data_IF_381780964641
#
_entry.id   IF_381780964641
#
_cell.length_a   1.000
_cell.length_b   1.000
_cell.length_c   1.000
_cell.angle_alpha   90.00
_cell.angle_beta   90.00
_cell.angle_gamma   90.00
#
_symmetry.space_group_name_H-M   'P 1'
#
loop_
_entity.id
_entity.type
_entity.pdbx_description
1 polymer ?
#
# COMPACT_ATOMS: atom_id res chain seq x y z
N UNK A 1 25.06 -2.82 41.59
CA UNK A 1 24.80 -1.97 40.29
C UNK A 1 23.69 -2.55 39.66
N UNK A 2 22.53 -2.06 39.69
CA UNK A 2 21.12 -2.70 39.10
C UNK A 2 21.05 -3.08 38.04
N UNK A 3 20.63 -4.48 37.55
CA UNK A 3 21.11 -4.47 36.26
C UNK A 3 19.07 -4.33 35.81
N UNK A 4 18.84 -3.87 34.99
CA UNK A 4 17.68 -3.14 34.09
C UNK A 4 16.75 -3.95 33.92
N UNK A 5 15.70 -3.71 34.19
CA UNK A 5 14.27 -4.10 34.21
C UNK A 5 14.38 -3.88 32.69
N UNK A 6 14.85 -4.62 31.41
CA UNK A 6 14.28 -5.02 30.08
C UNK A 6 12.56 -5.31 29.78
N UNK A 7 11.96 -4.94 29.67
CA UNK A 7 10.55 -5.01 29.52
C UNK A 7 10.36 -5.59 27.74
N UNK A 8 10.29 -6.90 28.22
CA UNK A 8 10.09 -8.10 26.45
C UNK A 8 9.00 -7.46 26.17
N UNK A 9 8.98 -7.65 24.42
CA UNK A 9 7.93 -7.58 24.17
C UNK A 9 6.37 -8.15 24.57
N UNK A 10 7.16 -9.54 24.69
CA UNK A 10 5.74 -10.61 25.92
C UNK A 10 5.24 -10.07 26.94
N UNK A 11 6.02 -9.69 27.37
CA UNK A 11 5.63 -8.88 28.87
C UNK A 11 4.70 -7.46 28.71
N UNK A 12 5.19 -6.50 27.68
CA UNK A 12 4.39 -5.42 26.85
C UNK A 12 3.14 -5.94 26.33
N UNK A 13 2.63 -7.12 25.96
CA UNK A 13 1.90 -7.45 25.86
C UNK A 13 0.88 -7.71 26.44
N UNK A 14 1.45 -8.76 27.58
CA UNK A 14 0.90 -9.24 28.66
C UNK A 14 0.39 -8.27 29.38
N UNK A 15 1.26 -7.42 29.82
CA UNK A 15 0.67 -6.00 30.61
C UNK A 15 -0.08 -5.11 30.05
N UNK A 16 -0.29 -4.84 28.66
CA UNK A 16 -1.01 -3.96 28.12
C UNK A 16 -2.80 -5.13 27.94
N UNK A 17 -2.62 -6.43 27.79
CA UNK A 17 -3.87 -6.68 27.90
C UNK A 17 -4.57 -6.92 29.26
N UNK A 18 -3.74 -6.86 30.09
CA UNK A 18 -4.24 -7.14 31.70
C UNK A 18 -5.15 -5.90 31.84
N UNK A 19 -4.17 -5.08 31.63
CA UNK A 19 -4.50 -3.22 31.79
C UNK A 19 -5.08 -2.83 31.24
N UNK A 20 -5.40 -2.94 29.83
CA UNK A 20 -6.83 -2.95 28.96
C UNK A 20 -8.06 -3.28 28.87
N UNK A 21 -7.68 -4.93 29.55
CA UNK A 21 -8.99 -5.90 30.28
C UNK A 21 -9.62 -5.71 31.17
N UNK A 22 -8.54 -5.25 31.94
CA UNK A 22 -9.00 -4.86 33.83
C UNK A 22 -9.90 -3.23 33.55
N UNK A 23 -9.01 -2.47 32.76
CA UNK A 23 -10.05 -1.65 32.55
C UNK A 23 -11.91 -1.30 31.99
N UNK A 24 -11.75 -2.34 31.30
CA UNK A 24 -12.94 -2.63 30.20
C UNK A 24 -14.04 -3.43 31.35
N UNK A 25 -13.48 -4.12 32.62
CA UNK A 25 -14.40 -4.92 33.49
C UNK A 25 -14.42 -3.66 34.26
N UNK A 26 -13.90 -2.80 35.19
CA UNK A 26 -14.13 -1.52 36.38
C UNK A 26 -14.43 -0.31 35.60
N UNK A 27 -15.04 -0.55 34.81
CA UNK A 27 -15.47 1.02 34.43
C UNK A 27 -17.16 1.05 33.43
N UNK A 28 -18.29 1.56 33.50
CA UNK A 28 -19.36 1.20 32.80
C UNK A 28 -18.77 2.24 31.97
N UNK A 29 -18.90 1.65 30.78
CA UNK A 29 -18.20 2.08 29.62
C UNK A 29 -19.52 2.41 28.89
N UNK A 30 -19.13 4.15 28.59
CA UNK A 30 -20.75 4.73 28.63
C UNK A 30 -21.42 4.40 26.77
N UNK A 31 -23.05 4.10 27.03
CA UNK A 31 -22.95 3.83 25.56
C UNK A 31 -22.73 4.33 24.67
N UNK A 32 -22.22 5.55 24.49
CA UNK A 32 -21.60 5.82 23.36
C UNK A 32 -20.06 5.10 22.67
N UNK A 33 -19.17 4.86 23.87
CA UNK A 33 -18.18 3.91 24.17
C UNK A 33 -18.60 3.05 22.94
N UNK A 34 -19.86 2.26 23.73
CA UNK A 34 -20.06 0.49 23.38
C UNK A 34 -20.43 0.42 22.02
N UNK A 35 -21.34 1.94 21.49
CA UNK A 35 -21.61 2.27 20.03
C UNK A 35 -20.57 2.07 19.09
N UNK A 36 -19.07 2.70 19.52
CA UNK A 36 -17.97 2.84 18.90
C UNK A 36 -17.01 1.32 19.07
N UNK A 37 -17.77 0.89 19.94
CA UNK A 37 -16.92 -0.62 19.73
C UNK A 37 -17.93 -1.64 18.74
N UNK A 38 -18.96 -1.36 18.87
CA UNK A 38 -20.00 -2.02 17.95
C UNK A 38 -19.63 -1.81 16.16
N UNK A 39 -19.87 -0.09 16.55
CA UNK A 39 -19.37 0.17 14.96
C UNK A 39 -17.85 -0.69 14.21
N UNK A 40 -17.35 -0.86 15.18
CA UNK A 40 -16.07 -1.63 14.73
C UNK A 40 -16.25 -3.28 14.17
N UNK A 41 -17.63 -3.77 15.24
CA UNK A 41 -17.70 -5.08 14.86
C UNK A 41 -18.83 -5.21 13.93
N UNK A 42 -19.60 -4.58 13.48
CA UNK A 42 -20.25 -4.24 12.27
C UNK A 42 -19.69 -4.19 10.62
N UNK A 43 -19.00 -5.65 10.91
CA UNK A 43 -17.52 -6.17 9.76
C UNK A 43 -17.54 -5.59 8.13
N UNK A 44 -18.54 -4.56 8.12
CA UNK A 44 -19.16 -3.74 6.64
C UNK A 44 -19.07 -2.57 6.88
N UNK A 45 -18.16 -1.32 7.00
CA UNK A 45 -18.17 -0.22 6.95
C UNK A 45 -18.46 -0.22 5.53
N UNK A 46 -18.25 -0.44 4.29
CA UNK A 46 -18.31 -0.17 2.96
C UNK A 46 -19.04 -0.91 1.99
N UNK A 47 -20.20 -1.70 2.76
CA UNK A 47 -20.88 -2.05 1.55
C UNK A 47 -21.22 -1.63 0.74
N UNK A 48 -22.12 -1.98 -0.38
CA UNK A 48 -22.31 -1.03 -1.72
C UNK A 48 -22.53 0.23 -1.54
N UNK A 49 -21.15 1.08 -0.97
CA UNK A 49 -20.82 2.20 -1.18
C UNK A 49 -21.65 3.07 -2.06
N UNK A 50 -22.89 3.68 -2.53
CA UNK A 50 -23.23 4.12 -3.38
C UNK A 50 -22.70 4.83 -4.32
N UNK A 51 -21.72 5.54 -3.39
CA UNK A 51 -20.68 6.64 -4.29
C UNK A 51 -19.37 5.98 -5.25
N UNK A 52 -19.41 4.43 -4.58
CA UNK A 52 -18.12 3.52 -4.78
C UNK A 52 -18.40 2.89 -6.54
N UNK A 53 -19.53 2.33 -6.09
CA UNK A 53 -20.16 1.63 -7.30
C UNK A 53 -19.83 2.08 -8.51
N UNK A 54 -18.95 1.70 -9.38
CA UNK A 54 -18.56 1.29 -10.64
C UNK A 54 -17.53 2.44 -10.91
N UNK A 55 -16.43 2.25 -9.77
CA UNK A 55 -15.40 3.62 -9.52
C UNK A 55 -14.29 2.56 -10.15
N UNK A 56 -13.08 3.42 -10.85
CA UNK A 56 -11.99 2.54 -11.13
C UNK A 56 -11.09 3.51 -10.40
N UNK A 57 -10.45 3.03 -9.18
CA UNK A 57 -9.32 3.86 -9.37
C UNK A 57 -8.06 3.40 -9.59
N UNK A 58 -7.05 4.17 -9.92
CA UNK A 58 -5.99 3.96 -10.52
C UNK A 58 -4.69 4.29 -10.53
N UNK A 59 -4.79 4.91 -9.18
CA UNK A 59 -3.60 5.17 -8.57
C UNK A 59 -3.66 4.75 -7.17
N UNK A 60 -3.07 3.88 -6.84
CA UNK A 60 -3.33 3.55 -5.20
C UNK A 60 -1.92 2.95 -5.06
N UNK A 61 -1.43 3.36 -3.50
CA UNK A 61 -0.14 2.78 -2.98
C UNK A 61 -0.38 2.05 -1.68
N UNK A 62 -0.23 1.08 -1.66
CA UNK A 62 -0.66 -0.69 -0.60
C UNK A 62 0.74 -1.03 -0.48
N UNK A 63 0.68 -1.48 1.07
CA UNK A 63 1.35 -2.81 0.98
C UNK A 63 1.46 -4.20 0.39
N UNK A 64 2.31 -4.66 -0.14
CA UNK A 64 4.17 -4.39 0.03
C UNK A 64 4.65 -3.15 -0.40
N UNK A 65 4.91 -2.29 0.07
CA UNK A 65 5.96 -1.50 -0.52
C UNK A 65 7.21 -0.84 0.17
N UNK A 66 8.41 -0.03 -0.31
CA UNK A 66 9.30 0.14 0.46
C UNK A 66 8.84 1.80 0.55
N UNK A 67 7.72 2.00 1.11
CA UNK A 67 7.31 2.93 2.20
C UNK A 67 6.27 2.81 2.98
N UNK A 68 6.24 2.86 3.90
CA UNK A 68 5.19 2.73 4.88
C UNK A 68 3.68 3.05 4.35
N UNK A 69 2.45 2.24 3.73
CA UNK A 69 1.08 2.73 3.57
C UNK A 69 -0.06 2.11 4.62
N UNK A 70 -1.32 2.90 3.87
CA UNK A 70 -2.29 2.87 5.05
C UNK A 70 -2.99 1.45 4.81
N UNK A 71 -2.36 0.59 3.86
CA UNK A 71 -3.86 -0.61 3.94
C UNK A 71 -3.12 -1.37 2.76
N UNK A 72 -3.05 -2.70 2.84
CA UNK A 72 -2.63 -3.81 2.36
C UNK A 72 -3.57 -4.03 0.90
N UNK A 73 -2.58 -4.22 0.07
CA UNK A 73 -3.51 -4.72 -1.58
C UNK A 73 -4.33 -5.73 -1.66
N UNK A 74 -3.77 -6.71 -0.95
CA UNK A 74 -5.42 -7.91 -0.88
C UNK A 74 -6.36 -7.66 0.02
N UNK A 75 -6.07 -6.64 1.58
CA UNK A 75 -7.15 -6.10 1.99
C UNK A 75 -8.10 -5.46 1.61
N UNK A 76 -7.20 -4.03 1.15
CA UNK A 76 -7.94 -3.21 0.07
C UNK A 76 -8.54 -3.80 -1.28
N UNK A 77 -8.12 -4.78 -1.55
CA UNK A 77 -9.20 -5.32 -3.41
C UNK A 77 -10.72 -6.10 -2.77
N UNK A 78 -10.26 -6.32 -1.10
CA UNK A 78 -11.73 -7.31 -0.51
C UNK A 78 -12.78 -5.97 -0.61
N UNK A 79 -12.16 -5.11 0.36
CA UNK A 79 -13.38 -4.18 0.77
C UNK A 79 -13.87 -3.36 -0.78
N UNK A 80 -13.00 -2.89 -1.70
CA UNK A 80 -13.25 -2.78 -2.75
C UNK A 80 -14.31 -3.41 -3.76
N UNK A 81 -13.75 -4.77 -3.55
CA UNK A 81 -15.30 -5.46 -4.47
C UNK A 81 -16.31 -5.39 -3.35
N UNK A 82 -16.58 -5.15 -1.84
CA UNK A 82 -17.48 -5.56 -1.14
C UNK A 82 -18.13 -4.01 -1.00
N UNK A 83 -17.87 -2.75 -1.72
CA UNK A 83 -17.72 -1.43 -2.06
C UNK A 83 -18.73 -1.50 -3.65
N UNK A 84 -18.30 -1.96 -4.34
CA UNK A 84 -18.57 -2.08 -5.93
C UNK A 84 -17.68 -1.23 -6.50
N UNK A 85 -16.24 -1.32 -6.60
CA UNK A 85 -15.66 -0.92 -7.43
C UNK A 85 -15.28 -1.39 -8.36
N UNK A 86 -15.46 -1.03 -9.67
CA UNK A 86 -15.25 -1.73 -11.07
C UNK A 86 -13.87 -2.31 -10.94
N UNK A 87 -12.58 -1.44 -10.50
CA UNK A 87 -11.54 -2.01 -10.57
C UNK A 87 -10.60 -1.19 -10.20
N UNK A 88 -9.31 -1.77 -9.49
CA UNK A 88 -8.23 -1.36 -9.07
C UNK A 88 -7.06 -1.18 -9.48
N UNK A 89 -6.05 -0.24 -9.74
CA UNK A 89 -4.67 -0.52 -10.17
C UNK A 89 -3.64 -0.25 -9.20
N UNK A 90 -3.06 -0.96 -8.92
CA UNK A 90 -1.87 -0.89 -7.59
C UNK A 90 -0.67 -0.26 -8.27
N UNK A 91 -0.41 0.96 -7.42
CA UNK A 91 0.99 1.35 -8.02
C UNK A 91 2.22 1.54 -6.75
N UNK A 92 3.21 0.74 -7.21
CA UNK A 92 4.38 1.18 -6.43
C UNK A 92 5.64 2.47 -7.00
N UNK A 93 6.27 3.02 -6.16
CA UNK A 93 7.01 3.89 -7.05
C UNK A 93 8.92 2.91 -7.58
N UNK A 94 8.69 1.39 -6.89
CA UNK A 94 9.88 1.11 -6.90
C UNK A 94 9.84 -0.32 -7.68
N UNK A 95 8.46 -0.84 -6.87
CA UNK A 95 8.01 -2.22 -7.46
C UNK A 95 7.13 -2.68 -8.59
N UNK A 96 7.31 -3.81 -9.06
CA UNK A 96 5.76 -4.36 -10.18
C UNK A 96 4.72 -4.86 -8.90
N UNK A 97 3.49 -3.98 -9.36
CA UNK A 97 2.35 -4.13 -9.12
C UNK A 97 1.41 -5.59 -9.72
N UNK A 98 2.06 -5.65 -11.05
CA UNK A 98 1.57 -6.33 -11.86
C UNK A 98 1.66 -8.17 -11.83
N UNK A 99 2.68 -8.50 -10.88
CA UNK A 99 2.74 -9.33 -10.19
C UNK A 99 1.79 -9.86 -8.98
N UNK A 100 1.83 -9.04 -8.25
CA UNK A 100 0.95 -8.99 -6.98
C UNK A 100 -0.31 -9.23 -7.27
N UNK A 101 -0.86 -8.46 -8.55
CA UNK A 101 -2.21 -8.60 -8.84
C UNK A 101 -2.65 -9.67 -9.34
N UNK A 102 -1.66 -10.43 -10.19
CA UNK A 102 -2.13 -11.95 -10.73
C UNK A 102 -2.12 -12.42 -9.49
N UNK A 103 -1.48 -12.49 -8.40
CA UNK A 103 -1.62 -13.36 -6.72
C UNK A 103 -2.77 -13.01 -6.31
N UNK A 104 -3.45 -11.96 -6.25
CA UNK A 104 -4.87 -11.15 -5.75
C UNK A 104 -6.13 -11.77 -6.42
N UNK A 105 -5.50 -12.11 -7.79
CA UNK A 105 -7.04 -12.51 -8.89
C UNK A 105 -6.88 -13.98 -8.45
N UNK A 106 -5.90 -14.65 -8.35
CA UNK A 106 -6.26 -16.24 -7.76
C UNK A 106 -6.88 -16.11 -6.63
N UNK A 107 -6.34 -15.53 -5.63
CA UNK A 107 -7.25 -15.22 -4.11
C UNK A 107 -8.10 -15.04 -3.65
N UNK A 108 -8.61 -13.86 -4.84
CA UNK A 108 -10.31 -13.15 -4.30
C UNK A 108 -10.73 -13.43 -5.93
N UNK A 109 -11.42 -14.65 -6.62
CA UNK A 109 -12.15 -15.21 -7.51
C UNK A 109 -13.84 -13.55 -7.55
N UNK A 110 -13.29 -13.14 -8.87
CA UNK A 110 -13.93 -11.76 -9.51
C UNK A 110 -13.12 -9.93 -9.56
N UNK A 111 -12.21 -11.11 -8.35
CA UNK A 111 -11.59 -9.47 -8.17
C UNK A 111 -11.24 -8.59 -10.18
N UNK A 112 -11.32 -7.27 -10.24
CA UNK A 112 -10.61 -6.72 -11.30
C UNK A 112 -10.05 -5.36 -10.99
N UNK A 113 -8.43 -6.50 -10.42
CA UNK A 113 -6.97 -5.67 -9.85
C UNK A 113 -6.20 -5.45 -11.32
N UNK A 114 -5.54 -4.50 -10.82
CA UNK A 114 -4.12 -4.53 -12.36
C UNK A 114 -3.05 -3.77 -11.78
N UNK A 115 -2.19 -4.19 -11.92
CA UNK A 115 -0.94 -3.56 -11.88
C UNK A 115 -0.43 -2.46 -12.66
N UNK A 116 0.51 -1.78 -12.01
CA UNK A 116 1.90 -0.82 -12.57
C UNK A 116 2.86 -1.25 -12.77
N UNK A 117 3.78 0.12 -13.53
CA UNK A 117 5.37 -0.26 -13.30
C UNK A 117 5.91 0.91 -13.46
N UNK A 118 6.33 1.67 -12.46
CA UNK A 118 7.17 2.71 -12.54
C UNK A 118 8.59 3.10 -12.91
N UNK A 119 9.06 3.61 -14.06
CA UNK A 119 10.61 3.52 -14.49
C UNK A 119 11.46 4.59 -13.64
N UNK A 120 11.24 4.45 -11.98
CA UNK A 120 12.28 5.34 -11.64
C UNK A 120 13.30 4.66 -11.32
N UNK A 121 14.37 4.99 -10.79
CA UNK A 121 16.32 4.40 -10.77
C UNK A 121 16.32 2.96 -10.23
N UNK A 122 15.45 2.11 -9.40
CA UNK A 122 15.85 0.84 -9.21
C UNK A 122 15.15 -0.24 -10.73
N UNK A 123 14.62 0.55 -11.08
CA UNK A 123 15.22 0.05 -12.65
C UNK A 123 15.80 0.01 -14.16
N UNK A 124 16.93 1.08 -13.61
CA UNK A 124 18.04 1.80 -14.20
C UNK A 124 18.42 3.23 -13.91
N UNK A 125 19.65 3.44 -14.28
CA UNK A 125 20.01 5.11 -14.14
C UNK A 125 19.24 5.88 -15.60
N UNK A 126 18.44 5.20 -16.50
CA UNK A 126 17.62 5.59 -17.42
C UNK A 126 16.59 5.07 -17.70
N UNK A 127 15.53 5.96 -18.37
CA UNK A 127 14.22 5.25 -18.51
C UNK A 127 14.83 3.61 -19.46
N UNK A 128 14.11 2.56 -18.76
CA UNK A 128 14.40 1.49 -19.21
C UNK A 128 12.85 0.53 -20.18
N UNK A 129 13.05 1.02 -21.56
CA UNK A 129 12.38 0.25 -22.19
C UNK A 129 12.13 -1.50 -22.16
N UNK A 130 13.13 -1.91 -22.25
CA UNK A 130 13.12 -3.47 -21.97
C UNK A 130 12.34 -4.10 -21.01
N UNK A 131 12.81 -3.32 -19.77
CA UNK A 131 12.09 -3.02 -18.67
C UNK A 131 10.36 -3.08 -18.56
N UNK A 132 9.77 -2.19 -18.97
CA UNK A 132 8.80 -1.48 -19.47
C UNK A 132 7.82 -2.98 -20.69
N UNK A 133 8.79 -2.99 -21.45
CA UNK A 133 8.25 -4.12 -22.15
C UNK A 133 7.85 -5.33 -21.22
N UNK A 134 8.94 -6.04 -20.75
CA UNK A 134 8.94 -7.15 -20.02
C UNK A 134 7.49 -7.16 -19.12
N UNK A 135 7.67 -6.11 -18.45
CA UNK A 135 6.11 -5.67 -17.45
C UNK A 135 4.74 -6.07 -18.42
N UNK A 136 4.45 -5.03 -19.29
CA UNK A 136 3.39 -5.75 -20.03
C UNK A 136 3.18 -6.81 -20.97
N UNK A 137 4.60 -7.36 -20.98
CA UNK A 137 4.91 -9.10 -21.83
C UNK A 137 4.33 -10.04 -20.27
N UNK A 138 4.22 -9.89 -19.19
CA UNK A 138 4.25 -11.01 -18.02
C UNK A 138 2.73 -11.07 -18.01
N UNK A 139 3.15 -12.91 -17.60
CA UNK A 139 1.42 -13.97 -17.83
C UNK A 139 0.49 -13.72 -17.08
N UNK A 140 -0.49 -13.60 -17.70
CA UNK A 140 -1.98 -12.47 -16.93
C UNK A 140 -2.37 -11.31 -17.69
N UNK A 141 -1.20 -10.55 -18.34
CA UNK A 141 -1.56 -9.51 -18.81
C UNK A 141 -1.98 -7.93 -18.02
N UNK A 142 -1.48 -8.62 -16.58
CA UNK A 142 -1.93 -7.06 -15.57
C UNK A 142 -1.44 -6.06 -15.57
N UNK A 143 -0.10 -5.71 -16.46
CA UNK A 143 0.53 -4.81 -16.01
C UNK A 143 -0.24 -3.45 -17.41
N UNK A 144 -0.96 -2.53 -16.88
CA UNK A 144 -1.81 -1.84 -17.78
C UNK A 144 -1.09 -0.10 -17.68
N UNK A 145 -0.46 0.28 -16.79
CA UNK A 145 0.42 1.17 -17.02
C UNK A 145 1.63 1.66 -16.30
N UNK A 146 2.20 2.19 -17.43
CA UNK A 146 3.73 2.25 -17.19
C UNK A 146 3.51 3.77 -16.93
N UNK A 147 4.47 4.15 -15.90
CA UNK A 147 4.91 5.26 -15.15
C UNK A 147 6.10 5.75 -15.70
N UNK A 148 6.05 7.34 -15.94
CA UNK A 148 7.56 8.18 -16.14
C UNK A 148 7.93 8.01 -14.91
N UNK A 149 9.20 8.15 -14.77
CA UNK A 149 10.03 8.58 -13.66
C UNK A 149 9.64 9.61 -12.68
N UNK A 150 9.39 9.52 -11.42
CA UNK A 150 8.28 10.32 -10.51
C UNK A 150 9.03 10.71 -9.92
N UNK A 151 9.27 10.19 -8.39
CA UNK A 151 10.88 10.67 -7.84
C UNK A 151 11.40 10.55 -8.08
N UNK A 152 12.42 10.11 -9.18
CA UNK A 152 13.27 10.19 -9.82
C UNK A 152 13.39 11.40 -11.22
N UNK A 153 12.66 11.50 -11.13
CA UNK A 153 12.55 12.77 -11.97
C UNK A 153 13.07 13.79 -12.25
N UNK A 154 14.25 14.22 -12.85
CA UNK A 154 14.94 15.21 -12.92
C UNK A 154 14.53 16.77 -11.99
N UNK A 155 12.69 17.03 -12.63
CA UNK A 155 12.42 18.18 -11.95
C UNK A 155 12.37 17.74 -9.98
N UNK A 156 12.23 16.57 -9.53
CA UNK A 156 11.72 16.17 -8.29
C UNK A 156 13.29 16.53 -7.60
N UNK A 157 14.42 15.88 -8.26
CA UNK A 157 15.54 15.88 -7.91
C UNK A 157 16.34 17.93 -7.38
N UNK A 158 15.15 18.60 -8.24
CA UNK A 158 15.65 20.11 -8.44
C UNK A 158 15.13 20.40 -7.11
N UNK A 159 14.03 20.06 -6.21
CA UNK A 159 13.17 20.92 -5.48
C UNK A 159 13.15 20.24 -4.17
N UNK A 160 13.39 18.65 -4.37
CA UNK A 160 13.25 18.16 -2.86
C UNK A 160 14.65 18.01 -2.13
N UNK A 161 15.52 18.78 -2.86
CA UNK A 161 16.74 18.52 -1.99
C UNK A 161 17.73 17.51 -2.08
N UNK A 162 17.39 16.84 -2.41
CA UNK A 162 18.01 15.56 -2.88
C UNK A 162 19.32 15.16 -3.62
N UNK A 163 20.07 16.49 -3.27
CA UNK A 163 21.58 17.11 -3.63
C UNK A 163 22.50 16.34 -3.02
N UNK A 164 22.30 15.34 -2.64
CA UNK A 164 23.26 13.89 -2.29
C UNK A 164 23.67 12.62 -2.67
N UNK A 165 24.38 12.64 -3.68
CA UNK A 165 24.97 11.79 -4.82
C UNK A 165 24.02 10.95 -5.85
N UNK A 166 24.11 11.90 -6.96
CA UNK A 166 24.19 11.41 -8.21
C UNK A 166 24.28 12.73 -9.30
N UNK A 167 25.45 13.04 -9.33
CA UNK A 167 25.27 14.18 -10.56
C UNK A 167 25.83 13.17 -11.75
N UNK A 168 24.77 12.60 -12.50
CA UNK A 168 24.62 11.63 -13.25
C UNK A 168 23.74 12.68 -14.75
N UNK A 169 23.34 13.80 -13.92
CA UNK A 169 22.78 14.51 -15.62
C UNK A 169 23.72 15.82 -15.67
N UNK A 170 24.82 15.94 -15.13
CA UNK A 170 25.56 17.66 -15.60
C UNK A 170 26.75 17.16 -16.89
N UNK A 171 27.53 16.03 -17.08
CA UNK A 171 28.50 15.97 -17.56
C UNK A 171 28.41 14.69 -18.75
N UNK A 172 27.98 15.11 -19.55
CA UNK A 172 28.66 13.89 -20.86
C UNK A 172 28.56 15.01 -22.41
N UNK A 173 29.73 15.87 -22.58
CA UNK A 173 29.66 16.38 -23.84
C UNK A 173 29.06 15.64 -25.08
N UNK A 174 28.69 16.54 -25.89
CA UNK A 174 27.97 16.41 -26.71
C UNK A 174 28.94 15.21 -28.17
#
# INVERSE_FOLDING_TARGET
MNTDNQMNRRDFIKTSVVTGGALLASTAIPGRAMNLLQDQKNGNRFTNDDLLEGVCDIHLHCHPDSRERSVDEYGFMKDAMAAGYRAVMFKSNDFSCHDRAYIIRQALPGAECFGSFCMNRVHGDRVNAFAAQKAVETSGGLCRCIWMPTLDAAYQYRHEGLYLEIAICRSLPK
#
